data_IF_198149193824
#
_entry.id   IF_198149193824
#
_cell.length_a   1.000
_cell.length_b   1.000
_cell.length_c   1.000
_cell.angle_alpha   90.00
_cell.angle_beta   90.00
_cell.angle_gamma   90.00
#
_symmetry.space_group_name_H-M   'P 1'
#
loop_
_entity.id
_entity.type
_entity.pdbx_description
1 polymer ?
#
# COMPACT_ATOMS: atom_id res chain seq x y z
N UNK A 1 -2.92 -30.26 -21.52
CA UNK A 1 -2.04 -29.36 -20.92
C UNK A 1 -0.87 -29.89 -20.86
N UNK A 2 0.04 -29.39 -21.12
CA UNK A 2 2.11 -29.47 -21.47
C UNK A 2 2.34 -29.76 -20.15
N UNK A 3 3.30 -30.37 -20.08
CA UNK A 3 4.17 -30.40 -18.87
C UNK A 3 5.04 -29.62 -18.47
N UNK A 4 5.25 -28.48 -19.42
CA UNK A 4 5.93 -26.99 -19.60
C UNK A 4 4.51 -25.68 -18.58
N UNK A 5 3.11 -26.06 -18.88
CA UNK A 5 2.27 -25.17 -18.37
C UNK A 5 1.66 -25.44 -17.27
N UNK A 6 2.17 -26.96 -16.81
CA UNK A 6 2.28 -27.23 -15.21
C UNK A 6 3.16 -26.74 -14.45
N UNK A 7 4.55 -26.60 -15.10
CA UNK A 7 5.84 -26.25 -14.69
C UNK A 7 5.27 -24.14 -14.48
N UNK A 8 4.63 -23.74 -15.26
CA UNK A 8 4.97 -22.55 -15.27
C UNK A 8 4.32 -22.04 -14.56
N UNK A 9 2.75 -22.72 -13.94
CA UNK A 9 1.74 -22.62 -13.20
C UNK A 9 2.67 -22.63 -11.44
N UNK A 10 3.14 -24.09 -11.33
CA UNK A 10 3.84 -24.08 -10.32
C UNK A 10 5.17 -23.50 -10.08
N UNK A 11 5.80 -22.64 -10.70
CA UNK A 11 6.52 -21.73 -10.74
C UNK A 11 5.88 -20.31 -10.28
N UNK A 12 5.01 -19.71 -10.95
CA UNK A 12 3.86 -18.58 -10.85
C UNK A 12 3.43 -18.97 -8.81
N UNK A 13 2.71 -20.07 -8.32
CA UNK A 13 2.49 -20.48 -7.15
C UNK A 13 3.53 -20.29 -6.29
N UNK A 14 4.73 -20.17 -6.61
CA UNK A 14 5.95 -19.97 -5.32
C UNK A 14 7.02 -19.11 -5.46
N UNK A 15 6.43 -17.93 -6.60
CA UNK A 15 7.02 -16.81 -6.51
C UNK A 15 6.35 -15.49 -5.38
N UNK A 16 7.14 -14.96 -4.30
CA UNK A 16 7.23 -14.21 -3.64
C UNK A 16 6.07 -13.05 -3.77
N UNK A 17 5.16 -12.88 -3.07
CA UNK A 17 3.95 -11.56 -3.86
C UNK A 17 4.15 -10.55 -2.66
N UNK A 18 4.00 -8.91 -3.37
CA UNK A 18 4.01 -7.73 -2.95
C UNK A 18 2.67 -7.83 -3.59
N UNK A 19 1.47 -7.12 -2.28
CA UNK A 19 0.36 -6.74 -2.42
C UNK A 19 0.77 -5.55 -1.65
N UNK A 20 0.22 -4.09 -2.89
CA UNK A 20 -0.06 -2.46 -2.88
C UNK A 20 -1.40 -2.65 -2.25
N UNK A 21 -1.98 -2.00 -1.00
CA UNK A 21 -2.92 -1.31 -0.81
C UNK A 21 -2.89 0.06 -1.13
N UNK A 22 -3.45 0.65 -1.59
CA UNK A 22 -3.23 2.06 -2.29
C UNK A 22 -4.38 2.91 -2.51
N UNK A 23 -4.49 4.10 -2.42
CA UNK A 23 -5.62 4.99 -2.25
C UNK A 23 -5.69 6.37 -2.10
N UNK A 24 -6.82 7.49 -1.36
CA UNK A 24 -6.42 8.18 -0.63
C UNK A 24 -6.72 8.34 0.63
N UNK A 25 -6.47 9.21 1.84
CA UNK A 25 -6.96 9.03 3.58
C UNK A 25 -8.25 8.73 3.59
N UNK A 26 -9.13 8.28 3.99
CA UNK A 26 -10.42 7.73 4.51
C UNK A 26 -10.94 6.91 3.32
N UNK A 27 -9.92 6.55 2.22
CA UNK A 27 -10.61 5.26 1.44
C UNK A 27 -10.96 3.52 2.04
N UNK A 28 -10.93 3.95 3.41
CA UNK A 28 -10.57 2.40 3.79
C UNK A 28 -10.09 1.35 3.74
N UNK A 29 -8.67 1.78 3.31
CA UNK A 29 -7.60 0.89 2.86
C UNK A 29 -7.08 -0.22 4.03
N UNK A 30 -7.09 0.38 5.57
CA UNK A 30 -7.13 -0.52 6.53
C UNK A 30 -7.85 -1.58 6.83
N UNK A 31 -8.86 -0.91 6.57
CA UNK A 31 -10.12 -2.30 6.43
C UNK A 31 -10.18 -3.05 5.96
N UNK A 32 -9.83 -2.61 4.29
CA UNK A 32 -10.01 -3.69 3.08
C UNK A 32 -8.65 -4.93 3.37
N UNK A 33 -7.31 -4.28 3.56
CA UNK A 33 -6.46 -4.67 3.74
C UNK A 33 -6.42 -5.84 5.54
N UNK A 34 -7.12 -5.23 6.35
CA UNK A 34 -7.46 -6.35 7.57
C UNK A 34 -8.57 -7.60 6.88
N UNK A 35 -9.45 -7.49 6.27
CA UNK A 35 -10.24 -8.14 5.99
C UNK A 35 -9.87 -9.18 4.79
N UNK A 36 -9.38 -8.48 3.72
CA UNK A 36 -8.86 -9.34 2.57
C UNK A 36 -7.57 -10.07 2.76
N UNK A 37 -6.50 -9.42 3.36
CA UNK A 37 -5.21 -9.95 3.68
C UNK A 37 -5.26 -11.34 4.15
N UNK A 38 -5.91 -11.25 5.25
CA UNK A 38 -5.51 -12.38 6.58
C UNK A 38 -6.83 -13.68 5.32
N UNK A 39 -7.89 -13.10 4.87
CA UNK A 39 -9.02 -14.13 4.51
C UNK A 39 -8.60 -14.83 2.93
N UNK A 40 -8.07 -13.89 2.15
CA UNK A 40 -8.26 -13.80 0.62
C UNK A 40 -6.59 -13.76 -0.05
N UNK A 41 -5.94 -13.51 1.22
CA UNK A 41 -4.70 -13.15 0.31
C UNK A 41 -3.81 -14.35 0.89
N UNK A 42 -3.78 -15.12 2.41
CA UNK A 42 -2.64 -15.88 2.71
C UNK A 42 -1.66 -14.79 3.40
N UNK A 43 -1.87 -13.62 3.28
CA UNK A 43 -0.54 -12.48 3.52
C UNK A 43 -0.26 -11.89 4.69
N UNK A 44 -0.24 -12.37 5.87
CA UNK A 44 -0.24 -11.82 7.41
C UNK A 44 0.77 -10.80 7.54
N UNK A 45 2.05 -10.93 6.73
CA UNK A 45 3.00 -9.73 6.50
C UNK A 45 2.44 -8.65 6.12
N UNK A 46 2.02 -7.67 6.65
CA UNK A 46 1.34 -6.00 6.52
C UNK A 46 2.08 -4.82 7.11
N UNK A 47 2.40 -3.63 6.11
CA UNK A 47 3.29 -2.70 6.60
C UNK A 47 2.34 -1.58 6.44
N UNK A 48 2.43 -0.63 7.09
CA UNK A 48 1.27 0.66 6.95
C UNK A 48 2.19 1.70 8.27
N UNK A 49 2.82 2.75 7.74
CA UNK A 49 3.77 3.80 8.00
C UNK A 49 2.67 4.67 8.98
N UNK A 50 1.38 5.06 8.75
CA UNK A 50 0.80 5.81 9.87
C UNK A 50 0.27 4.71 11.28
N UNK A 51 0.31 3.17 11.37
CA UNK A 51 0.21 2.55 12.20
C UNK A 51 1.73 2.34 13.17
N UNK A 52 2.74 2.66 12.17
CA UNK A 52 4.07 2.57 12.70
C UNK A 52 4.45 3.77 13.58
N UNK A 53 3.86 5.19 13.13
CA UNK A 53 3.93 5.73 13.51
C UNK A 53 2.80 6.46 14.75
N UNK A 54 1.69 5.38 14.98
CA UNK A 54 0.65 5.66 15.98
C UNK A 54 1.56 4.72 17.10
N UNK A 55 2.03 3.48 16.97
CA UNK A 55 2.84 2.81 17.77
C UNK A 55 4.18 3.13 18.30
N UNK A 56 4.81 4.15 17.51
CA UNK A 56 6.06 5.08 18.16
C UNK A 56 5.50 6.31 19.02
N UNK A 57 4.66 7.11 18.41
CA UNK A 57 4.20 8.38 19.54
C UNK A 57 2.62 8.19 19.24
N UNK A 58 2.22 7.37 20.42
CA UNK A 58 0.30 7.62 20.15
C UNK A 58 -0.47 8.86 20.29
N UNK A 59 0.07 9.57 21.10
CA UNK A 59 -0.40 11.04 21.37
C UNK A 59 -0.39 11.89 20.03
N UNK A 60 1.01 12.07 19.47
CA UNK A 60 1.29 13.01 18.39
C UNK A 60 1.87 11.67 17.11
N UNK A 61 1.12 10.85 16.55
CA UNK A 61 1.47 10.23 15.46
C UNK A 61 2.23 11.07 14.05
N UNK A 62 1.99 11.99 14.28
CA UNK A 62 2.81 13.30 12.91
C UNK A 62 3.81 13.54 13.59
N UNK A 63 4.30 13.63 14.94
CA UNK A 63 5.51 13.57 15.02
C UNK A 63 6.79 12.64 15.03
N UNK A 64 5.85 11.39 14.51
CA UNK A 64 7.08 10.13 14.42
C UNK A 64 6.65 9.59 12.61
N UNK A 65 5.97 10.41 12.07
CA UNK A 65 5.75 10.05 10.44
C UNK A 65 7.09 9.71 9.88
N UNK A 66 8.39 11.09 9.76
CA UNK A 66 9.53 10.61 9.28
C UNK A 66 9.90 9.19 9.46
N UNK A 67 10.27 9.34 10.91
CA UNK A 67 10.93 8.02 11.29
C UNK A 67 10.37 6.70 11.27
N UNK A 68 8.63 6.56 11.13
CA UNK A 68 7.70 5.09 10.45
C UNK A 68 8.05 5.37 9.34
N UNK A 69 8.06 6.18 8.30
CA UNK A 69 8.47 6.22 6.91
C UNK A 69 9.83 5.29 6.53
N UNK A 70 10.85 6.03 7.38
CA UNK A 70 11.82 5.18 7.42
C UNK A 70 11.83 3.57 7.92
N UNK A 71 11.38 3.05 9.22
CA UNK A 71 11.17 2.17 9.62
C UNK A 71 10.08 1.44 8.54
N UNK A 72 9.26 1.66 7.75
CA UNK A 72 8.68 0.96 6.86
C UNK A 72 9.83 0.47 5.86
N UNK A 73 10.64 1.55 5.12
CA UNK A 73 10.89 0.82 4.28
C UNK A 73 12.30 0.00 4.34
N UNK A 74 13.44 -0.03 5.57
CA UNK A 74 13.63 -0.75 6.27
C UNK A 74 13.26 -2.37 6.62
N UNK A 75 12.36 -1.95 6.67
CA UNK A 75 10.86 -3.35 6.98
C UNK A 75 10.70 -4.01 5.81
N UNK A 76 10.46 -3.16 4.75
CA UNK A 76 10.16 -4.16 3.44
C UNK A 76 11.34 -4.52 2.69
N UNK A 77 12.78 -3.82 3.18
CA UNK A 77 13.81 -3.94 2.46
C UNK A 77 14.42 -5.82 3.08
N UNK A 78 13.88 -5.87 4.21
CA UNK A 78 14.45 -6.63 5.49
C UNK A 78 13.38 -8.29 4.85
N UNK A 79 12.16 -7.71 4.51
CA UNK A 79 11.14 -8.88 3.75
C UNK A 79 12.05 -9.55 1.97
N UNK A 80 12.21 -8.35 1.66
CA UNK A 80 12.75 -8.33 0.32
C UNK A 80 14.35 -9.05 0.05
N UNK A 81 15.17 -8.82 0.69
CA UNK A 81 16.64 -10.06 1.02
C UNK A 81 15.84 -11.59 1.97
N UNK A 82 15.32 -11.67 2.36
CA UNK A 82 14.97 -13.22 2.76
C UNK A 82 13.75 -13.38 1.69
N UNK A 83 13.38 -12.86 0.64
CA UNK A 83 12.19 -13.34 -0.55
C UNK A 83 10.59 -13.64 0.08
N UNK A 84 10.26 -13.02 1.22
CA UNK A 84 8.82 -13.25 2.04
C UNK A 84 8.30 -12.59 1.32
N UNK A 85 7.06 -13.23 1.07
CA UNK A 85 5.62 -12.05 0.63
C UNK A 85 5.07 -11.53 1.47
N UNK A 86 4.77 -9.98 1.25
CA UNK A 86 4.15 -9.15 2.35
C UNK A 86 3.36 -8.00 1.57
N UNK A 87 2.42 -7.08 2.10
CA UNK A 87 1.24 -6.17 1.82
C UNK A 87 2.13 -4.88 2.68
N UNK A 88 1.51 -3.89 1.68
CA UNK A 88 2.04 -2.99 2.00
C UNK A 88 0.91 -1.62 1.70
N UNK A 89 0.36 -0.71 2.94
CA UNK A 89 -0.48 0.34 2.56
C UNK A 89 0.07 1.74 2.53
N UNK A 90 -0.44 2.07 1.51
CA UNK A 90 0.34 3.47 0.80
C UNK A 90 -0.95 4.74 0.18
N UNK A 91 -1.02 6.09 0.59
CA UNK A 91 -1.58 6.72 -0.68
C UNK A 91 -1.02 6.92 -1.24
N UNK A 92 0.21 6.31 -2.20
CA UNK A 92 0.73 6.33 -3.30
C UNK A 92 0.94 8.13 -3.92
N UNK A 93 0.99 8.93 -2.63
CA UNK A 93 1.41 10.22 -3.28
C UNK A 93 2.69 10.78 -3.22
N UNK A 94 3.44 10.03 -2.60
CA UNK A 94 5.02 9.85 -2.67
C UNK A 94 5.57 9.30 -4.12
N UNK A 95 6.70 9.39 -4.75
CA UNK A 95 7.16 8.63 -5.87
C UNK A 95 8.42 7.35 -5.62
N UNK A 96 8.32 7.16 -4.03
CA UNK A 96 9.32 6.29 -3.82
C UNK A 96 9.15 5.18 -4.62
N UNK A 97 7.67 4.73 -4.51
CA UNK A 97 7.47 3.07 -4.91
C UNK A 97 7.55 3.16 -6.42
N UNK A 98 7.83 4.09 -7.25
CA UNK A 98 8.35 4.59 -9.00
C UNK A 98 9.48 3.49 -9.12
N UNK A 99 10.60 3.79 -7.89
CA UNK A 99 11.44 2.94 -7.62
C UNK A 99 11.80 1.77 -7.34
N UNK A 100 11.46 1.31 -6.31
CA UNK A 100 10.80 0.70 -5.80
C UNK A 100 10.24 -1.01 -6.87
N UNK A 101 9.17 -0.58 -7.00
CA UNK A 101 8.57 -1.46 -8.09
C UNK A 101 9.47 -1.95 -9.04
N UNK A 102 10.32 -1.63 -10.01
CA UNK A 102 10.89 -2.30 -10.80
C UNK A 102 12.03 -3.12 -9.95
N UNK A 103 12.46 -2.49 -9.34
CA UNK A 103 13.99 -3.55 -8.33
C UNK A 103 12.87 -4.72 -7.77
N UNK A 104 11.82 -4.80 -6.86
CA UNK A 104 10.76 -5.41 -6.39
C UNK A 104 11.17 -6.58 -7.91
N UNK A 105 9.93 -6.53 -8.86
CA UNK A 105 10.13 -6.80 -9.74
C UNK A 105 11.43 -7.42 -10.16
N UNK A 106 12.71 -7.40 -10.72
CA UNK A 106 13.87 -7.55 -11.08
C UNK A 106 14.39 -8.93 -9.93
N UNK A 107 13.76 -8.79 -8.55
CA UNK A 107 14.08 -10.12 -7.81
C UNK A 107 13.00 -10.65 -7.79
N UNK A 108 11.99 -10.69 -8.59
CA UNK A 108 10.89 -12.14 -9.05
C UNK A 108 10.02 -12.00 -8.24
N UNK A 109 9.24 -10.73 -8.16
CA UNK A 109 8.41 -10.54 -6.79
C UNK A 109 7.42 -10.55 -7.86
N UNK A 110 5.87 -11.06 -7.51
CA UNK A 110 4.50 -10.44 -8.34
C UNK A 110 4.65 -9.60 -7.83
N UNK A 111 3.69 -8.35 -8.09
CA UNK A 111 3.21 -7.37 -7.69
C UNK A 111 1.97 -7.16 -8.09
N UNK A 112 0.81 -7.12 -7.22
CA UNK A 112 -0.95 -6.65 -7.36
C UNK A 112 -0.94 -5.30 -6.94
N UNK A 113 -1.58 -4.29 -7.30
CA UNK A 113 -1.65 -3.63 -7.01
C UNK A 113 -3.39 -2.95 -6.77
N UNK A 114 -4.09 -2.71 -5.84
CA UNK A 114 -5.05 -2.38 -5.34
C UNK A 114 -5.45 -1.17 -5.00
N UNK A 115 -6.22 -0.31 -5.56
CA UNK A 115 -6.25 1.14 -5.57
C UNK A 115 -7.56 1.39 -5.18
N UNK A 116 -8.19 1.43 -3.95
CA UNK A 116 -9.14 2.13 -3.63
C UNK A 116 -10.01 3.21 -3.66
N UNK A 117 -10.31 3.94 -4.64
CA UNK A 117 -11.04 5.13 -5.08
C UNK A 117 -11.55 5.47 -4.47
N UNK A 118 -11.63 6.68 -3.95
CA UNK A 118 -12.76 7.80 -3.65
C UNK A 118 -13.53 9.02 -4.92
N UNK A 119 -14.83 9.44 -4.74
CA UNK A 119 -15.04 10.48 -5.86
C UNK A 119 -14.34 11.31 -6.25
N UNK A 120 -14.09 11.98 -5.28
CA UNK A 120 -13.30 13.37 -5.01
C UNK A 120 -12.39 13.34 -3.58
N UNK A 121 -12.19 14.60 -3.31
CA UNK A 121 -11.22 15.25 -2.29
C UNK A 121 -12.03 15.35 -1.02
N UNK A 122 -13.29 15.84 -1.17
CA UNK A 122 -13.94 16.42 0.03
C UNK A 122 -15.00 14.97 0.85
N UNK A 123 -14.98 14.09 -0.03
CA UNK A 123 -15.45 12.87 0.47
C UNK A 123 -14.02 12.38 1.35
N UNK A 124 -13.27 12.45 1.29
CA UNK A 124 -11.63 11.99 1.55
C UNK A 124 -11.51 13.05 3.17
N UNK A 125 -12.05 14.17 3.13
CA UNK A 125 -11.33 14.59 4.21
C UNK A 125 -12.67 14.97 4.94
N UNK A 126 -13.96 14.54 4.90
CA UNK A 126 -15.38 14.20 5.36
C UNK A 126 -15.26 12.82 6.12
N UNK A 127 -14.38 11.70 5.43
CA UNK A 127 -14.32 10.54 6.30
C UNK A 127 -12.97 10.40 7.58
N UNK A 128 -11.83 11.23 6.74
CA UNK A 128 -10.93 12.13 8.18
C UNK A 128 -11.39 12.49 9.17
N UNK A 129 -12.18 13.50 9.14
CA UNK A 129 -12.98 13.78 9.96
C UNK A 129 -14.07 13.30 10.97
N UNK A 130 -15.14 12.28 10.30
CA UNK A 130 -15.72 11.37 10.96
C UNK A 130 -14.51 10.55 11.93
N UNK A 131 -13.50 9.90 11.29
CA UNK A 131 -12.82 9.12 11.99
C UNK A 131 -11.95 9.60 12.93
N UNK A 132 -11.66 11.23 12.84
CA UNK A 132 -11.32 12.09 14.16
C UNK A 132 -12.03 12.08 15.05
N UNK A 133 -13.90 12.09 14.55
CA UNK A 133 -14.64 12.11 15.90
C UNK A 133 -14.82 10.78 16.63
N UNK A 134 -13.71 9.45 15.89
CA UNK A 134 -14.07 8.20 16.50
C UNK A 134 -13.17 8.04 17.51
N UNK A 135 -11.80 8.72 17.48
CA UNK A 135 -10.97 8.80 18.04
C UNK A 135 -9.66 8.60 17.40
N UNK A 136 -9.76 8.45 16.14
CA UNK A 136 -8.77 7.97 15.45
C UNK A 136 -7.66 9.16 14.93
N UNK A 137 -6.80 9.17 14.37
CA UNK A 137 -5.85 10.24 13.63
C UNK A 137 -6.06 11.25 12.91
N UNK A 138 -5.87 12.59 13.09
CA UNK A 138 -6.17 13.07 12.49
C UNK A 138 -5.05 13.66 11.19
N UNK A 139 -5.47 14.31 9.66
CA UNK A 139 -4.49 14.78 8.99
C UNK A 139 -5.40 15.85 8.44
N UNK A 140 -4.32 16.78 8.53
CA UNK A 140 -4.60 18.11 7.72
C UNK A 140 -5.43 17.93 6.50
N UNK A 141 -6.49 19.11 6.23
CA UNK A 141 -7.02 18.81 5.11
C UNK A 141 -6.34 19.10 4.01
N UNK A 142 -5.67 20.28 4.17
CA UNK A 142 -4.65 20.50 2.62
C UNK A 142 -3.88 19.65 2.36
N UNK A 143 -3.06 18.75 3.42
CA UNK A 143 -2.26 17.47 3.40
C UNK A 143 -3.38 16.16 2.89
N UNK A 144 -4.54 15.82 3.20
CA UNK A 144 -5.62 15.17 2.54
C UNK A 144 -5.60 15.57 1.31
N UNK A 145 -6.06 16.90 0.62
CA UNK A 145 -6.19 17.09 -0.63
C UNK A 145 -4.75 16.99 -1.54
N UNK A 146 -3.51 17.44 -1.00
CA UNK A 146 -2.70 17.24 -2.07
C UNK A 146 -2.07 15.58 -1.77
N UNK A 147 -2.32 14.58 -1.31
CA UNK A 147 -2.34 13.62 -1.20
C UNK A 147 -3.28 12.84 -2.12
N UNK A 148 -4.83 13.18 -2.29
CA UNK A 148 -5.68 12.38 -3.02
C UNK A 148 -5.25 12.87 -4.42
N UNK A 149 -4.80 14.31 -4.84
CA UNK A 149 -4.41 14.47 -6.37
C UNK A 149 -3.24 13.61 -6.95
N UNK A 150 -1.90 13.80 -6.21
CA UNK A 150 -1.20 13.27 -6.28
C UNK A 150 -0.74 11.67 -6.10
N UNK A 151 -1.70 11.15 -5.68
CA UNK A 151 -2.30 9.50 -5.43
C UNK A 151 -2.99 8.96 -6.66
N UNK A 152 -3.44 9.80 -7.58
CA UNK A 152 -4.74 9.59 -8.42
C UNK A 152 -3.93 9.76 -9.60
N UNK A 153 -2.79 10.36 -9.69
CA UNK A 153 -1.23 11.13 -10.84
C UNK A 153 -0.51 9.75 -10.60
N UNK A 154 0.19 9.76 -9.86
CA UNK A 154 0.71 8.45 -9.44
C UNK A 154 0.17 7.09 -10.14
N UNK A 155 -0.95 6.68 -9.66
CA UNK A 155 -1.53 5.62 -10.12
C UNK A 155 -2.22 5.81 -11.85
N UNK A 156 -2.21 6.75 -12.24
CA UNK A 156 -2.48 6.65 -13.86
C UNK A 156 -1.53 6.95 -14.52
N UNK A 157 -0.09 7.63 -14.07
CA UNK A 157 0.94 6.93 -14.43
C UNK A 157 1.52 5.59 -14.84
N UNK A 158 1.23 5.10 -13.37
CA UNK A 158 1.53 3.55 -13.57
C UNK A 158 0.95 2.24 -14.07
N UNK A 159 -0.50 2.70 -14.43
CA UNK A 159 -1.45 1.97 -15.29
C UNK A 159 -0.90 2.04 -16.92
N UNK A 160 -0.62 3.48 -16.81
CA UNK A 160 -0.18 3.95 -18.38
C UNK A 160 1.11 3.22 -19.07
N UNK A 161 1.62 3.24 -18.30
CA UNK A 161 3.05 2.37 -18.52
C UNK A 161 2.68 0.58 -18.19
N UNK A 162 2.04 0.53 -18.62
CA UNK A 162 1.64 -1.06 -18.75
C UNK A 162 1.84 -2.10 -17.70
N UNK A 163 2.40 -1.82 -16.99
CA UNK A 163 3.15 -2.51 -15.95
C UNK A 163 2.42 -3.14 -14.68
N UNK A 164 1.29 -2.87 -14.41
CA UNK A 164 0.57 -3.39 -13.60
C UNK A 164 -0.55 -4.15 -14.04
N UNK A 165 -1.16 -5.23 -13.32
CA UNK A 165 -2.57 -5.48 -13.11
C UNK A 165 -3.48 -5.42 -11.86
N UNK A 166 -3.93 -4.01 -12.59
CA UNK A 166 -5.00 -3.00 -11.36
C UNK A 166 -6.47 -3.77 -11.32
N UNK A 167 -6.60 -3.94 -10.03
CA UNK A 167 -8.17 -4.70 -9.44
C UNK A 167 -8.74 -3.17 -8.95
N UNK A 168 -9.72 -2.51 -9.55
CA UNK A 168 -10.71 -1.24 -8.95
C UNK A 168 -11.98 -1.96 -8.38
#
# INVERSE_FOLDING_TARGET
MSNEARNLARKETDAPRILIVAGPNGAGKTTFALEFLVAEAACPAFVNADLIAAGMSPFAPELAARKAARVMLETLDGYVRVRESFALETTLSGRAYAHHIPRWRARGYHIKLFFLRLPNAEMAMERVAQRVRQGGHDIAPEVTRRRFASGWKNFEIGRASGRERVCT
#
